data_IF_632056711297
#
_entry.id   IF_632056711297
#
_cell.length_a   1.000
_cell.length_b   1.000
_cell.length_c   1.000
_cell.angle_alpha   90.00
_cell.angle_beta   90.00
_cell.angle_gamma   90.00
#
_symmetry.space_group_name_H-M   'P 1'
#
loop_
_entity.id
_entity.type
_entity.pdbx_description
1 polymer ?
#
# COMPACT_ATOMS: atom_id res chain seq x y z
N UNK A 1 -40.60 45.50 -25.14
CA UNK A 1 -40.59 44.13 -25.38
C UNK A 1 -39.26 43.28 -25.36
N UNK A 2 -38.86 42.65 -24.08
CA UNK A 2 -38.09 41.82 -23.90
C UNK A 2 -38.27 40.82 -23.66
N UNK A 3 -37.68 39.85 -24.62
CA UNK A 3 -37.54 38.19 -24.11
C UNK A 3 -36.89 37.63 -23.61
N UNK A 4 -36.82 37.26 -22.63
CA UNK A 4 -35.62 36.34 -22.07
C UNK A 4 -35.66 34.85 -22.56
N UNK A 5 -34.39 34.20 -22.89
CA UNK A 5 -34.90 32.83 -23.66
C UNK A 5 -34.66 32.00 -22.08
N UNK A 6 -35.68 31.11 -22.47
CA UNK A 6 -36.16 29.69 -21.81
C UNK A 6 -35.08 29.02 -21.61
N UNK A 7 -34.48 27.91 -20.31
CA UNK A 7 -32.86 27.14 -20.43
C UNK A 7 -34.06 26.36 -21.02
N UNK A 8 -34.04 25.48 -22.44
CA UNK A 8 -33.93 24.18 -22.77
C UNK A 8 -33.75 22.96 -22.11
N UNK A 9 -34.34 21.84 -21.98
CA UNK A 9 -34.42 21.07 -21.34
C UNK A 9 -33.26 20.14 -20.82
N UNK A 10 -32.94 19.56 -20.03
CA UNK A 10 -31.52 18.55 -19.77
C UNK A 10 -31.35 17.81 -20.84
N UNK A 11 -30.28 17.73 -21.72
CA UNK A 11 -29.76 16.71 -22.40
C UNK A 11 -29.83 15.33 -22.26
N UNK A 12 -30.58 14.53 -22.97
CA UNK A 12 -30.07 12.41 -21.97
C UNK A 12 -28.77 12.76 -22.01
N UNK A 13 -28.40 11.82 -21.23
CA UNK A 13 -26.99 11.27 -20.62
C UNK A 13 -26.45 10.84 -21.47
N UNK A 14 -25.21 10.59 -22.18
CA UNK A 14 -24.34 9.35 -22.54
C UNK A 14 -24.81 7.92 -22.22
N UNK A 15 -25.24 6.65 -23.10
CA UNK A 15 -25.27 5.34 -22.25
C UNK A 15 -23.76 4.80 -22.48
N UNK A 16 -22.87 5.09 -21.16
CA UNK A 16 -21.56 5.07 -20.71
C UNK A 16 -20.37 5.10 -20.25
N UNK A 17 -20.86 6.47 -19.51
CA UNK A 17 -20.52 7.39 -18.80
C UNK A 17 -20.50 7.13 -17.62
N UNK A 18 -19.47 6.27 -16.75
CA UNK A 18 -19.62 5.80 -15.16
C UNK A 18 -20.14 7.32 -14.16
N UNK A 19 -20.65 6.96 -13.18
CA UNK A 19 -20.77 8.46 -12.94
C UNK A 19 -19.43 8.32 -11.90
N UNK A 20 -18.95 9.52 -11.00
CA UNK A 20 -18.06 9.60 -10.25
C UNK A 20 -19.15 8.72 -8.73
N UNK A 21 -20.26 8.87 -8.59
CA UNK A 21 -20.48 7.75 -7.52
C UNK A 21 -20.87 6.08 -8.03
N UNK A 22 -20.27 5.83 -8.83
CA UNK A 22 -19.98 4.27 -9.82
C UNK A 22 -18.45 4.07 -9.39
N UNK A 23 -17.71 4.76 -8.65
CA UNK A 23 -16.32 4.61 -8.18
C UNK A 23 -16.54 3.75 -6.86
N UNK A 24 -16.72 2.24 -6.95
CA UNK A 24 -16.93 1.58 -5.47
C UNK A 24 -16.04 2.43 -4.60
N UNK A 25 -15.69 2.86 -2.88
CA UNK A 25 -14.57 2.83 -2.33
C UNK A 25 -13.62 1.79 -2.63
N UNK A 26 -12.51 2.48 -2.30
CA UNK A 26 -11.11 1.44 -2.41
C UNK A 26 -11.77 0.23 -1.53
N UNK A 27 -12.42 -0.61 -1.22
CA UNK A 27 -12.41 -1.73 -0.63
C UNK A 27 -11.48 -2.43 0.94
N UNK A 28 -12.00 -2.18 1.68
CA UNK A 28 -11.35 -2.79 3.07
C UNK A 28 -10.19 -3.52 2.81
N UNK A 29 -9.97 -4.07 1.78
CA UNK A 29 -8.91 -5.02 1.83
C UNK A 29 -7.59 -4.39 1.12
N UNK A 30 -7.88 -2.68 0.74
CA UNK A 30 -6.70 -2.07 0.31
C UNK A 30 -6.35 -1.97 2.05
N UNK A 31 -6.22 -1.39 2.58
CA UNK A 31 -6.49 -0.75 4.04
C UNK A 31 -5.25 -1.68 4.95
N UNK A 32 -6.07 -3.06 4.14
CA UNK A 32 -5.90 -4.58 5.58
C UNK A 32 -4.37 -4.71 4.96
N UNK A 33 -3.81 -4.74 3.37
CA UNK A 33 -2.70 -4.86 2.73
C UNK A 33 -1.77 -3.97 3.11
N UNK A 34 -2.26 -2.45 2.96
CA UNK A 34 -1.40 -1.41 3.55
C UNK A 34 -1.04 -1.71 4.69
N UNK A 35 -1.65 -1.51 6.03
CA UNK A 35 -1.67 -2.07 7.12
C UNK A 35 -0.25 -3.11 7.38
N UNK A 36 -0.33 -4.36 6.61
CA UNK A 36 0.72 -5.41 6.89
C UNK A 36 2.05 -4.99 6.40
N UNK A 37 2.17 -3.94 4.97
CA UNK A 37 3.39 -3.73 4.34
C UNK A 37 3.74 -2.64 5.64
N UNK A 38 3.26 -1.75 5.88
CA UNK A 38 3.70 -0.80 7.05
C UNK A 38 4.32 -1.28 7.93
N UNK A 39 3.54 -2.67 8.22
CA UNK A 39 4.32 -3.22 9.62
C UNK A 39 5.65 -4.40 9.32
N UNK A 40 5.75 -4.58 7.58
CA UNK A 40 6.45 -5.28 7.46
C UNK A 40 8.08 -4.24 7.08
N UNK A 41 7.97 -2.50 6.56
CA UNK A 41 8.58 -1.60 6.82
C UNK A 41 9.38 -1.64 8.11
N UNK A 42 8.18 -1.35 8.98
CA UNK A 42 8.97 -1.63 10.61
C UNK A 42 9.64 -2.73 10.75
N UNK A 43 9.22 -4.09 10.24
CA UNK A 43 10.05 -5.10 11.19
C UNK A 43 11.53 -5.13 10.75
N UNK A 44 11.25 -4.54 8.98
CA UNK A 44 12.82 -4.61 8.37
C UNK A 44 13.42 -3.18 8.78
N UNK A 45 12.79 -2.18 9.23
CA UNK A 45 14.21 -1.12 9.79
C UNK A 45 14.53 -1.61 10.65
N UNK A 46 13.63 -2.11 12.00
CA UNK A 46 13.88 -2.55 13.35
C UNK A 46 15.83 -3.36 13.22
N UNK A 47 15.47 -4.82 12.52
CA UNK A 47 16.25 -5.68 11.52
C UNK A 47 17.64 -5.33 11.16
N UNK A 48 17.46 -4.56 10.01
CA UNK A 48 18.09 -3.41 9.60
C UNK A 48 19.21 -2.51 10.61
N UNK A 49 18.49 -1.58 11.90
CA UNK A 49 19.20 -1.01 12.60
C UNK A 49 19.94 -2.22 13.50
N UNK A 50 19.52 -3.16 13.79
CA UNK A 50 20.18 -4.62 14.66
C UNK A 50 21.81 -4.93 14.05
N UNK A 51 21.64 -5.00 12.39
CA UNK A 51 22.72 -5.17 11.41
C UNK A 51 23.68 -4.11 11.61
N UNK A 52 23.37 -3.37 11.75
CA UNK A 52 23.94 -1.55 11.47
C UNK A 52 24.75 -1.16 13.23
N UNK A 53 24.32 -2.21 14.15
CA UNK A 53 24.50 -1.91 15.54
C UNK A 53 25.97 -2.92 15.89
N UNK A 54 25.52 -4.16 15.01
CA UNK A 54 26.26 -5.35 15.27
C UNK A 54 28.40 -4.88 14.97
N UNK A 55 29.30 -5.36 15.46
CA UNK A 55 30.58 -4.83 15.46
C UNK A 55 30.90 -5.45 14.36
N UNK A 56 31.25 -5.05 13.30
CA UNK A 56 31.66 -5.21 11.84
C UNK A 56 32.66 -5.91 12.16
N UNK A 57 33.45 -6.13 13.04
CA UNK A 57 34.83 -6.84 13.39
C UNK A 57 34.41 -8.06 13.94
N UNK A 58 33.39 -8.40 14.58
CA UNK A 58 32.28 -10.14 14.69
C UNK A 58 31.54 -10.34 13.51
N UNK A 59 32.22 -10.85 12.58
CA UNK A 59 31.10 -11.72 12.04
C UNK A 59 30.39 -12.48 12.09
N UNK A 60 30.35 -13.08 13.02
CA UNK A 60 29.38 -14.28 13.89
C UNK A 60 28.24 -13.66 14.23
N UNK A 61 28.59 -12.47 14.59
CA UNK A 61 27.48 -11.88 15.15
C UNK A 61 26.43 -10.57 13.71
N UNK A 62 27.74 -10.33 12.61
CA UNK A 62 27.22 -9.87 11.48
C UNK A 62 25.95 -10.88 10.75
N UNK A 63 26.91 -12.11 10.62
CA UNK A 63 26.22 -13.02 9.67
C UNK A 63 24.60 -13.67 10.39
N UNK A 64 24.47 -13.78 12.06
CA UNK A 64 23.71 -14.43 12.61
C UNK A 64 22.35 -13.02 12.40
N UNK A 65 22.36 -12.00 12.22
CA UNK A 65 21.96 -10.36 11.76
C UNK A 65 21.20 -10.78 10.79
N UNK A 66 22.13 -11.07 9.75
CA UNK A 66 21.92 -11.28 8.32
C UNK A 66 20.82 -12.59 7.84
N UNK A 67 21.11 -13.40 8.53
CA UNK A 67 20.24 -14.63 8.53
C UNK A 67 19.00 -14.01 9.13
N UNK A 68 18.83 -13.38 10.66
CA UNK A 68 17.32 -12.75 10.95
C UNK A 68 16.65 -12.50 10.26
N UNK A 69 17.41 -11.47 9.14
CA UNK A 69 16.61 -10.10 8.41
C UNK A 69 15.96 -11.10 7.27
N UNK A 70 17.09 -12.31 6.76
CA UNK A 70 16.75 -13.06 5.54
C UNK A 70 14.98 -13.90 6.11
N UNK A 71 15.83 -14.53 7.24
CA UNK A 71 14.65 -15.02 7.50
C UNK A 71 13.05 -14.22 7.72
N UNK A 72 13.13 -12.96 7.80
CA UNK A 72 11.93 -12.43 8.53
C UNK A 72 11.14 -11.87 7.13
N UNK A 73 12.22 -11.46 6.27
CA UNK A 73 12.05 -11.32 4.52
C UNK A 73 10.57 -12.17 3.50
N UNK A 74 11.82 -13.63 3.96
CA UNK A 74 11.04 -14.67 3.24
C UNK A 74 9.89 -15.13 3.93
N UNK A 75 9.43 -15.23 5.24
CA UNK A 75 8.40 -15.52 6.18
C UNK A 75 7.05 -14.36 5.05
N UNK A 76 7.34 -13.34 5.66
CA UNK A 76 6.78 -11.93 5.29
C UNK A 76 6.13 -12.32 3.40
N UNK A 77 7.71 -12.48 2.77
CA UNK A 77 7.16 -12.56 1.06
C UNK A 77 6.40 -13.66 0.95
N UNK A 78 6.24 -14.98 1.73
CA UNK A 78 5.36 -15.88 1.50
C UNK A 78 3.78 -15.93 2.05
N UNK A 79 3.35 -14.96 2.82
CA UNK A 79 2.21 -14.44 3.47
C UNK A 79 1.80 -13.35 2.62
N UNK A 80 2.28 -12.80 1.91
CA UNK A 80 1.51 -11.97 0.56
C UNK A 80 1.71 -12.50 0.12
N UNK A 81 2.44 -13.95 -0.40
CA UNK A 81 2.42 -14.32 -1.52
C UNK A 81 0.99 -15.61 -1.84
N UNK A 82 0.60 -15.87 -0.72
CA UNK A 82 -0.72 -17.06 -0.03
C UNK A 82 -2.20 -15.89 -0.31
#
# INVERSE_FOLDING_TARGET
MSSHPVPGPPTPRPPGVPSPADVAPPGEGDAAVDAALAELDAAVDAALAELDAADPADLDAVLSSAESVLATLQHRLRDIGD
#
